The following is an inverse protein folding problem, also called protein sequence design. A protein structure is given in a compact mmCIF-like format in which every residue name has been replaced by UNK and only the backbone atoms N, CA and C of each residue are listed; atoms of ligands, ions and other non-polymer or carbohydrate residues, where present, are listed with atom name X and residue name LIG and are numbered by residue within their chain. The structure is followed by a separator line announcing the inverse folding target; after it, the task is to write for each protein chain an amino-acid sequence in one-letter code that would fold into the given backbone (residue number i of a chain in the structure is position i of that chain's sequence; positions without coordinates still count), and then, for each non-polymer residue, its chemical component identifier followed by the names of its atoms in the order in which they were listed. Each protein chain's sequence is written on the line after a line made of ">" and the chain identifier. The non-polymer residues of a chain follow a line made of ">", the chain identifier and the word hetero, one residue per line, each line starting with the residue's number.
data_IF_412704114013
#
_entry.id   IF_412704114013
#
_cell.length_a   1.000
_cell.length_b   1.000
_cell.length_c   1.000
_cell.angle_alpha   90.00
_cell.angle_beta   90.00
_cell.angle_gamma   90.00
#
_symmetry.space_group_name_H-M   'P 1'
#
loop_
_entity.id
_entity.type
_entity.pdbx_description
1 polymer ?
#
# COMPACT_ATOMS: atom_id res chain seq x y z
N UNK A 1 15.56 -36.73 21.26
CA UNK A 1 15.29 -36.26 19.62
C UNK A 1 13.42 -36.11 19.50
N UNK A 2 12.83 -37.05 19.66
CA UNK A 2 11.14 -36.48 19.83
C UNK A 2 10.78 -35.73 20.64
N UNK A 3 11.30 -35.11 21.96
CA UNK A 3 10.68 -34.45 22.96
C UNK A 3 10.95 -34.02 22.93
N UNK A 4 12.65 -33.03 21.82
CA UNK A 4 12.44 -31.67 21.58
C UNK A 4 11.77 -30.94 20.31
N UNK A 5 10.97 -32.14 19.80
CA UNK A 5 10.18 -31.92 18.67
C UNK A 5 9.22 -31.72 19.06
N UNK A 6 8.50 -32.32 19.89
CA UNK A 6 7.83 -32.05 20.17
C UNK A 6 6.96 -30.87 21.49
N UNK A 7 8.26 -31.09 21.96
CA UNK A 7 8.63 -29.60 22.85
C UNK A 7 8.11 -27.97 21.93
N UNK A 8 8.98 -28.37 20.50
CA UNK A 8 8.83 -27.10 19.33
C UNK A 8 6.91 -27.45 19.14
N UNK A 9 6.75 -28.01 18.59
CA UNK A 9 5.00 -28.56 18.17
C UNK A 9 4.34 -27.78 19.18
N UNK A 10 4.51 -28.48 20.60
CA UNK A 10 3.45 -27.48 21.58
C UNK A 10 3.79 -25.86 21.90
N UNK A 11 5.23 -25.34 21.66
CA UNK A 11 5.06 -24.20 21.62
C UNK A 11 4.61 -23.44 20.47
N UNK A 12 4.95 -23.82 19.31
CA UNK A 12 4.25 -23.24 18.07
C UNK A 12 2.55 -23.43 18.26
N UNK A 13 1.75 -24.40 18.52
CA UNK A 13 0.57 -24.50 18.88
C UNK A 13 0.48 -23.14 19.81
N UNK A 14 0.77 -23.51 20.95
CA UNK A 14 0.55 -22.16 21.71
C UNK A 14 0.68 -20.90 21.62
N UNK A 15 1.59 -20.61 20.51
CA UNK A 15 1.93 -19.62 20.13
C UNK A 15 0.55 -19.03 18.86
N UNK A 16 0.19 -20.21 18.19
CA UNK A 16 -1.21 -19.97 17.23
C UNK A 16 -2.59 -19.54 17.75
N UNK A 17 -2.58 -20.44 19.03
CA UNK A 17 -3.69 -20.37 20.08
C UNK A 17 -3.86 -18.46 19.96
N UNK A 18 -3.04 -18.18 20.60
CA UNK A 18 -2.95 -17.02 20.99
C UNK A 18 -3.28 -15.83 19.81
N UNK A 19 -2.69 -16.40 18.40
CA UNK A 19 -3.19 -15.08 17.75
C UNK A 19 -4.46 -14.42 17.20
N UNK A 20 -5.01 -13.26 17.81
CA UNK A 20 -6.63 -12.92 18.10
C UNK A 20 -7.23 -12.37 16.17
N UNK A 21 -8.02 -12.59 16.26
CA UNK A 21 -8.52 -12.56 14.47
C UNK A 21 -8.27 -10.83 14.32
N UNK A 22 -8.47 -9.78 15.30
CA UNK A 22 -8.30 -8.83 14.46
C UNK A 22 -6.82 -8.74 13.57
N UNK A 23 -5.85 -8.57 14.36
CA UNK A 23 -4.26 -8.05 13.42
C UNK A 23 -4.33 -9.53 12.13
N UNK A 24 -4.87 -10.43 12.30
CA UNK A 24 -4.93 -11.30 10.85
C UNK A 24 -5.90 -10.63 10.05
N UNK A 25 -6.99 -10.07 10.34
CA UNK A 25 -7.69 -8.87 9.51
C UNK A 25 -6.86 -8.48 9.30
N UNK A 26 -6.64 -7.32 9.72
CA UNK A 26 -5.53 -6.50 8.95
C UNK A 26 -4.59 -6.75 8.15
N UNK A 27 -3.75 -8.04 8.76
CA UNK A 27 -2.57 -8.50 7.48
C UNK A 27 -3.52 -9.10 6.18
N UNK A 28 -4.31 -9.82 6.83
CA UNK A 28 -5.02 -10.04 5.22
C UNK A 28 -5.81 -9.02 4.25
N UNK A 29 -5.79 -8.03 5.25
CA UNK A 29 -6.44 -6.70 4.33
C UNK A 29 -4.98 -5.98 3.97
N UNK A 30 -4.26 -5.58 3.96
CA UNK A 30 -2.68 -5.79 3.15
C UNK A 30 -2.53 -6.20 2.82
N UNK A 31 -2.61 -7.88 2.61
CA UNK A 31 -2.52 -8.71 1.16
C UNK A 31 -3.58 -8.25 -0.32
N UNK A 32 -4.83 -8.14 0.46
CA UNK A 32 -6.33 -7.88 -0.83
C UNK A 32 -5.78 -6.30 -1.08
N UNK A 33 -5.50 -5.75 -0.16
CA UNK A 33 -5.51 -3.99 -1.04
C UNK A 33 -4.00 -3.83 -2.03
N UNK A 34 -2.93 -4.77 -1.68
CA UNK A 34 -1.91 -5.20 -2.62
C UNK A 34 -1.76 -5.77 -3.57
N UNK A 35 -2.73 -6.99 -3.51
CA UNK A 35 -3.24 -7.39 -4.38
C UNK A 35 -3.74 -7.38 -5.90
N UNK A 36 -5.11 -6.35 -4.94
CA UNK A 36 -5.78 -5.65 -6.15
C UNK A 36 -5.12 -4.38 -6.33
N UNK A 37 -3.98 -3.69 -6.04
CA UNK A 37 -3.11 -2.88 -6.33
C UNK A 37 -2.47 -3.03 -7.46
N UNK A 38 -1.72 -4.22 -7.35
CA UNK A 38 -1.19 -5.30 -8.45
C UNK A 38 -1.95 -5.61 -9.97
N UNK A 39 -3.16 -6.04 -9.96
CA UNK A 39 -4.08 -5.90 -10.43
C UNK A 39 -4.95 -4.97 -11.36
N UNK A 40 -4.70 -3.82 -10.54
CA UNK A 40 -5.32 -2.55 -11.66
C UNK A 40 -3.86 -2.19 -12.31
N UNK A 41 -2.53 -2.07 -11.71
CA UNK A 41 -1.14 -1.75 -12.07
C UNK A 41 -1.18 -2.54 -13.20
N UNK A 42 -0.83 -3.88 -13.46
CA UNK A 42 -0.55 -4.67 -14.64
C UNK A 42 -1.33 -4.91 -15.94
N UNK A 43 -1.14 -4.87 -16.96
CA UNK A 43 -2.13 -5.22 -17.64
C UNK A 43 -1.91 -6.48 -17.99
N UNK A 44 -3.42 -7.07 -18.79
CA UNK A 44 -3.86 -8.35 -18.49
C UNK A 44 -2.68 -9.48 -19.16
N UNK A 45 -2.41 -9.16 -19.67
CA UNK A 45 -1.29 -9.95 -20.52
C UNK A 45 0.08 -10.56 -19.72
N UNK A 46 0.24 -9.40 -18.79
CA UNK A 46 1.24 -9.93 -17.63
C UNK A 46 1.07 -10.44 -16.57
N UNK A 47 -0.25 -10.45 -16.39
CA UNK A 47 -0.81 -11.00 -15.21
C UNK A 47 -1.50 -12.61 -15.64
N UNK A 48 -0.91 -13.35 -17.03
CA UNK A 48 -1.57 -14.14 -17.73
C UNK A 48 -0.15 -15.12 -17.47
N UNK A 49 -0.23 -16.65 -16.71
CA UNK A 49 0.78 -17.42 -16.71
C UNK A 49 1.48 -17.09 -15.28
N UNK A 50 2.48 -17.64 -15.57
CA UNK A 50 3.67 -17.57 -14.64
C UNK A 50 4.08 -16.24 -12.86
N UNK A 51 3.57 -14.84 -13.80
CA UNK A 51 4.41 -14.06 -13.37
C UNK A 51 2.68 -13.42 -12.23
N UNK A 52 1.70 -14.16 -12.03
CA UNK A 52 0.37 -13.59 -11.54
C UNK A 52 0.90 -14.46 -9.79
N UNK A 53 1.70 -15.79 -10.28
CA UNK A 53 2.31 -16.51 -8.74
C UNK A 53 3.20 -15.39 -8.22
N UNK A 54 4.23 -14.93 -9.07
CA UNK A 54 5.12 -14.17 -8.08
C UNK A 54 4.65 -13.02 -7.83
N UNK A 55 3.67 -12.54 -8.23
CA UNK A 55 2.91 -10.88 -8.41
C UNK A 55 1.82 -11.48 -6.91
N UNK A 56 1.35 -12.20 -6.64
CA UNK A 56 0.65 -13.27 -5.30
C UNK A 56 1.89 -13.62 -4.51
N UNK A 57 2.70 -13.86 -4.60
CA UNK A 57 4.06 -13.73 -3.30
C UNK A 57 4.21 -12.39 -2.94
N UNK A 58 4.52 -11.38 -4.03
CA UNK A 58 5.11 -10.47 -2.83
C UNK A 58 3.88 -9.55 -2.85
N UNK A 59 2.30 -9.65 -2.96
CA UNK A 59 1.61 -8.94 -2.10
C UNK A 59 1.13 -9.72 -1.27
N UNK A 60 2.35 -10.92 -0.61
CA UNK A 60 2.18 -11.37 0.84
C UNK A 60 3.32 -10.65 1.97
N UNK A 61 4.23 -9.83 1.06
CA UNK A 61 5.60 -9.20 1.93
C UNK A 61 5.27 -8.77 3.01
N UNK A 62 4.29 -7.69 2.69
CA UNK A 62 4.07 -6.56 3.66
C UNK A 62 3.06 -6.93 4.68
N UNK A 63 2.29 -8.36 4.14
CA UNK A 63 1.20 -8.69 4.86
C UNK A 63 2.25 -9.54 6.23
N UNK A 64 3.29 -10.11 6.06
CA UNK A 64 3.80 -10.86 6.80
C UNK A 64 5.29 -9.90 7.33
N UNK A 65 6.15 -9.00 7.30
CA UNK A 65 6.46 -7.94 7.21
C UNK A 65 6.40 -6.50 7.29
N UNK A 66 5.30 -6.04 8.37
CA UNK A 66 4.71 -4.78 7.76
C UNK A 66 5.72 -3.49 8.19
N UNK A 67 6.81 -3.86 9.46
CA UNK A 67 8.07 -3.02 9.29
C UNK A 67 9.00 -2.65 8.69
N UNK A 68 9.29 -3.46 7.42
CA UNK A 68 10.51 -3.60 6.59
C UNK A 68 9.82 -2.60 5.51
N UNK A 69 10.93 -3.42 4.60
CA UNK A 69 11.26 -2.27 3.19
C UNK A 69 9.56 -2.72 2.39
N UNK A 70 9.38 -3.45 2.64
CA UNK A 70 8.38 -4.57 2.03
C UNK A 70 7.03 -3.21 1.29
N UNK A 71 6.37 -2.83 2.43
CA UNK A 71 5.73 -1.79 1.87
C UNK A 71 6.33 -0.97 1.04
N UNK A 72 7.46 -0.45 0.60
CA UNK A 72 8.19 0.69 -0.10
C UNK A 72 8.38 -0.67 -1.25
N UNK A 73 8.59 -1.76 -1.70
CA UNK A 73 8.86 -2.29 -2.73
C UNK A 73 7.57 -2.29 -3.48
N UNK A 74 6.59 -3.19 -2.98
CA UNK A 74 5.44 -3.22 -2.87
C UNK A 74 4.84 -2.09 -3.52
N UNK A 75 4.43 -0.82 -3.06
CA UNK A 75 4.26 0.17 -4.23
C UNK A 75 5.37 0.55 -5.07
N UNK A 76 6.77 0.75 -5.15
CA UNK A 76 7.65 1.02 -6.13
C UNK A 76 7.12 -0.34 -7.24
N UNK A 77 6.44 -1.36 -7.00
CA UNK A 77 6.32 -2.75 -7.91
C UNK A 77 4.42 -2.32 -8.72
N UNK A 78 3.83 -1.48 -7.92
CA UNK A 78 2.71 -1.55 -8.44
C UNK A 78 2.79 0.22 -9.33
N UNK A 79 3.71 1.15 -8.95
CA UNK A 79 3.64 2.47 -10.03
C UNK A 79 4.49 1.99 -11.25
N UNK A 80 5.43 0.90 -10.78
CA UNK A 80 6.09 -0.08 -12.07
C UNK A 80 5.53 -0.52 -12.94
N UNK A 81 4.03 -1.13 -12.73
CA UNK A 81 3.18 -1.86 -13.35
C UNK A 81 2.42 -1.57 -14.13
N UNK A 82 2.20 0.23 -13.56
CA UNK A 82 1.27 1.18 -14.31
C UNK A 82 2.16 1.83 -14.90
N UNK A 83 3.27 2.26 -15.03
CA UNK A 83 4.16 2.91 -15.95
C UNK A 83 4.24 1.71 -16.85
N UNK A 84 4.46 0.41 -16.74
CA UNK A 84 4.48 -0.46 -17.95
C UNK A 84 3.14 -0.69 -18.40
N UNK A 85 2.28 -0.31 -17.92
CA UNK A 85 0.51 -0.71 -18.78
C UNK A 85 0.19 0.74 -19.73
N UNK A 86 0.56 1.78 -18.80
CA UNK A 86 0.79 3.35 -19.78
C UNK A 86 1.64 3.53 -20.91
N UNK A 87 2.76 3.01 -20.47
CA UNK A 87 4.01 3.50 -21.76
C UNK A 87 4.27 2.40 -22.29
N UNK A 88 4.49 1.01 -21.72
CA UNK A 88 4.92 -0.19 -22.66
C UNK A 88 3.77 -0.70 -23.01
N UNK A 89 2.32 -0.39 -22.85
CA UNK A 89 0.96 -1.44 -23.45
C UNK A 89 0.07 -0.13 -24.03
N UNK A 90 0.44 0.65 -23.64
CA UNK A 90 -0.47 1.94 -24.67
C UNK A 90 -1.96 2.09 -23.78
N UNK A 91 -1.93 1.30 -22.42
CA UNK A 91 -3.36 1.45 -21.94
C UNK A 91 -3.84 2.60 -21.49
N UNK A 92 -4.85 3.56 -21.99
CA UNK A 92 -4.89 5.05 -21.70
C UNK A 92 -5.46 5.34 -19.88
N UNK A 93 -4.96 6.48 -19.54
CA UNK A 93 -4.42 7.27 -18.21
C UNK A 93 -6.01 7.64 -17.76
N UNK A 94 -6.74 6.72 -17.29
CA UNK A 94 -8.04 6.83 -16.63
C UNK A 94 -8.31 7.60 -15.35
N UNK A 95 -9.23 8.66 -14.83
CA UNK A 95 -9.42 9.24 -13.81
C UNK A 95 -9.43 8.16 -12.46
N UNK A 96 -10.63 7.53 -13.00
CA UNK A 96 -10.82 6.40 -11.98
C UNK A 96 -10.10 5.40 -11.65
N UNK A 97 -8.86 4.77 -12.31
CA UNK A 97 -8.12 4.08 -12.60
C UNK A 97 -6.59 4.84 -11.45
N UNK A 98 -6.60 5.88 -11.97
CA UNK A 98 -5.67 6.54 -11.36
C UNK A 98 -5.81 6.76 -9.65
N UNK A 99 -7.25 6.99 -9.53
CA UNK A 99 -8.09 7.49 -8.55
C UNK A 99 -7.86 6.24 -7.28
N UNK A 100 -8.36 5.15 -7.73
CA UNK A 100 -8.29 3.63 -7.21
C UNK A 100 -6.51 3.23 -6.93
N UNK A 101 -6.00 3.66 -7.69
CA UNK A 101 -4.57 3.25 -7.80
C UNK A 101 -4.21 3.86 -6.43
N UNK A 102 -4.05 5.30 -6.76
CA UNK A 102 -3.61 6.27 -5.56
C UNK A 102 -4.00 5.64 -4.14
N UNK A 103 -6.10 5.31 -4.12
CA UNK A 103 -6.43 4.51 -3.03
C UNK A 103 -5.72 3.68 -2.48
N UNK A 104 -5.74 2.50 -3.55
CA UNK A 104 -4.92 1.97 -3.03
C UNK A 104 -3.20 1.45 -2.42
N UNK A 105 -2.77 2.26 -2.42
CA UNK A 105 -1.12 2.79 -2.33
C UNK A 105 -1.33 3.04 -1.03
N UNK A 106 -2.56 4.06 -0.74
CA UNK A 106 -2.53 4.99 0.49
C UNK A 106 -3.17 3.89 1.69
N UNK A 107 -3.91 2.87 1.21
CA UNK A 107 -4.83 1.83 2.02
C UNK A 107 -3.49 0.68 2.47
N UNK A 108 -2.85 0.29 1.46
CA UNK A 108 -2.00 -0.62 1.86
C UNK A 108 -0.96 -0.08 2.90
N UNK A 109 -0.08 1.39 2.85
CA UNK A 109 0.77 2.10 3.45
C UNK A 109 0.09 2.36 5.17
N UNK A 110 -1.14 2.69 5.15
CA UNK A 110 -2.18 2.89 6.40
C UNK A 110 -2.36 1.44 6.70
N UNK A 111 -2.88 0.55 6.71
CA UNK A 111 -2.94 -0.81 7.12
C UNK A 111 -1.55 -0.81 7.36
N UNK A 112 0.02 -1.35 6.35
CA UNK A 112 1.39 -2.08 7.24
C UNK A 112 1.49 -0.78 8.47
N UNK A 113 1.08 0.13 8.32
CA UNK A 113 1.45 0.99 9.67
C UNK A 113 0.95 0.84 10.75
N UNK A 114 -0.78 -0.15 11.07
CA UNK A 114 -1.54 -0.14 11.58
C UNK A 114 -1.01 -1.87 11.91
N UNK A 115 -0.83 -2.63 11.31
CA UNK A 115 0.04 -3.98 11.67
C UNK A 115 1.31 -3.69 12.08
N UNK A 116 2.11 -2.75 12.03
CA UNK A 116 3.28 -2.67 12.35
C UNK A 116 2.80 -2.16 13.84
N UNK A 117 1.80 -1.69 14.37
CA UNK A 117 1.54 -2.00 15.98
C UNK A 117 0.86 -2.79 16.38
N UNK A 118 0.55 -3.72 15.93
CA UNK A 118 -0.33 -4.51 16.41
C UNK A 118 0.60 -6.20 16.74
N UNK A 119 0.54 -6.52 18.13
CA UNK A 119 0.83 -7.80 18.23
C UNK A 119 0.42 -8.87 17.66
N UNK A 120 0.19 -9.71 17.44
CA UNK A 120 -0.64 -11.11 16.61
C UNK A 120 -1.57 -11.29 17.96
N UNK A 121 -1.36 -11.01 19.56
CA UNK A 121 -2.43 -11.63 20.14
C UNK A 121 -3.40 -10.28 20.98
N UNK A 122 -2.80 -9.04 20.08
CA UNK A 122 -3.74 -7.59 20.64
C UNK A 122 -5.19 -7.86 20.36
N UNK A 123 -6.06 -7.02 21.24
CA UNK A 123 -7.40 -7.02 21.14
C UNK A 123 -7.30 -5.84 20.59
N UNK A 124 -8.32 -5.58 19.61
CA UNK A 124 -8.17 -4.53 19.06
C UNK A 124 -9.63 -3.40 19.38
N UNK A 125 -10.22 -2.49 20.07
CA UNK A 125 -11.20 -1.95 20.39
C UNK A 125 -11.61 -1.27 19.07
N UNK A 126 -13.00 -1.47 18.77
CA UNK A 126 -13.85 -1.60 17.71
C UNK A 126 -14.13 -0.05 17.22
N UNK A 127 -13.81 0.65 18.36
CA UNK A 127 -13.77 2.42 18.10
C UNK A 127 -12.38 2.60 17.37
N UNK A 128 -11.53 2.27 17.83
CA UNK A 128 -10.09 2.40 16.81
C UNK A 128 -10.33 2.28 15.45
N UNK A 129 -10.43 1.16 14.76
CA UNK A 129 -11.23 1.11 13.75
C UNK A 129 -12.11 1.76 13.34
N UNK A 130 -13.04 2.11 13.10
CA UNK A 130 -13.73 3.15 13.10
C UNK A 130 -13.04 4.77 12.75
N UNK A 131 -12.62 4.93 13.87
CA UNK A 131 -12.11 5.99 13.88
C UNK A 131 -10.59 6.25 12.90
N UNK A 132 -9.94 5.01 12.63
CA UNK A 132 -9.11 4.95 11.23
C UNK A 132 -9.50 4.38 10.02
N UNK A 133 -10.86 4.02 10.24
CA UNK A 133 -11.37 4.29 8.75
C UNK A 133 -12.50 5.57 8.68
N UNK A 134 -12.51 6.17 9.36
CA UNK A 134 -12.85 7.59 9.25
C UNK A 134 -11.33 8.42 8.54
N UNK A 135 -10.90 8.40 9.49
CA UNK A 135 -9.96 9.57 8.83
C UNK A 135 -9.45 9.10 7.32
N UNK A 136 -9.39 7.87 7.12
CA UNK A 136 -8.29 7.22 6.18
C UNK A 136 -9.87 7.44 4.89
N UNK A 137 -10.69 7.49 5.12
CA UNK A 137 -11.47 7.72 4.11
C UNK A 137 -11.47 9.91 3.77
N UNK A 138 -11.69 10.35 4.38
CA UNK A 138 -11.46 11.93 4.76
C UNK A 138 -10.40 12.11 4.31
N UNK A 139 -9.15 11.69 4.38
CA UNK A 139 -7.95 11.74 3.36
C UNK A 139 -8.34 11.21 2.37
N UNK A 140 -8.51 10.07 1.36
CA UNK A 140 -9.13 9.61 0.40
C UNK A 140 -9.61 10.49 -0.17
N UNK A 141 -10.82 11.15 0.29
CA UNK A 141 -11.82 11.66 -0.06
C UNK A 141 -11.10 13.53 -0.41
N UNK A 142 -10.38 13.77 0.39
CA UNK A 142 -9.50 15.44 0.34
C UNK A 142 -9.04 15.16 -1.06
N UNK A 143 -8.47 14.19 -1.19
CA UNK A 143 -7.02 14.07 -1.64
C UNK A 143 -7.95 13.69 -3.48
N UNK A 144 -9.02 12.77 -3.55
CA UNK A 144 -9.43 13.00 -4.63
C UNK A 144 -10.46 14.16 -5.36
N UNK A 145 -10.52 14.86 -4.52
CA UNK A 145 -11.61 16.16 -4.78
C UNK A 145 -10.06 17.20 -5.38
N UNK A 146 -9.07 16.56 -4.33
CA UNK A 146 -7.89 18.19 -4.24
C UNK A 146 -7.20 17.45 -6.44
N UNK A 147 -7.23 16.05 -6.07
CA UNK A 147 -6.55 15.55 -7.62
C UNK A 147 -7.52 15.79 -8.34
N UNK A 148 -8.94 15.80 -8.59
CA UNK A 148 -9.84 16.01 -9.93
C UNK A 148 -10.09 17.33 -10.02
N UNK A 149 -9.47 18.73 -8.66
CA UNK A 149 -9.80 19.92 -9.13
C UNK A 149 -8.24 20.19 -10.06
N UNK A 150 -6.94 19.96 -9.46
CA UNK A 150 -5.48 19.87 -10.11
C UNK A 150 -5.85 19.70 -11.74
N UNK A 151 -6.23 18.28 -11.69
CA UNK A 151 -6.27 17.74 -13.57
C UNK A 151 -7.30 19.15 -14.00
N UNK A 152 -8.49 19.53 -13.52
CA UNK A 152 -8.94 20.56 -14.34
C UNK A 152 -8.67 21.78 -14.04
N UNK A 153 -7.80 21.85 -13.72
CA UNK A 153 -6.87 23.25 -13.39
C UNK A 153 -5.82 23.11 -14.64
N UNK A 154 -5.33 21.88 -14.67
CA UNK A 154 -4.19 21.61 -15.75
C UNK A 154 -5.00 21.85 -17.52
N UNK A 155 -5.97 21.07 -17.51
CA UNK A 155 -6.91 21.69 -18.84
C UNK A 155 -7.08 23.05 -18.55
N UNK A 156 -7.22 23.58 -18.25
CA UNK A 156 -6.84 24.98 -18.48
C UNK A 156 -5.53 26.19 -18.55
N UNK A 157 -4.50 25.22 -18.34
CA UNK A 157 -2.90 25.78 -18.48
C UNK A 157 -2.46 25.68 -20.10
N UNK A 158 -3.15 25.56 -21.00
CA UNK A 158 -2.77 25.40 -22.58
C UNK A 158 -1.86 24.36 -22.86
N UNK A 159 -1.13 23.91 -24.01
CA UNK A 159 -0.50 22.79 -24.26
C UNK A 159 0.92 22.87 -23.52
N UNK A 160 1.38 23.97 -23.34
CA UNK A 160 2.48 23.98 -22.62
C UNK A 160 2.35 23.69 -21.31
N UNK A 161 2.72 22.29 -20.87
CA UNK A 161 2.75 21.47 -19.92
C UNK A 161 4.11 21.32 -19.12
N UNK A 162 3.83 21.86 -18.21
CA UNK A 162 5.16 22.93 -17.23
C UNK A 162 6.13 21.67 -16.62
N UNK A 163 6.37 20.21 -17.68
CA UNK A 163 7.54 19.30 -16.41
C UNK A 163 8.11 20.28 -15.49
N UNK A 164 8.89 21.47 -15.76
CA UNK A 164 9.49 21.64 -14.89
C UNK A 164 8.67 22.03 -13.15
N UNK A 165 7.73 22.54 -13.32
CA UNK A 165 6.72 22.53 -12.11
C UNK A 165 6.53 21.17 -11.57
N UNK A 166 5.97 20.54 -12.31
CA UNK A 166 6.06 18.95 -11.97
C UNK A 166 7.20 18.45 -11.10
N UNK A 167 7.98 18.65 -11.55
CA UNK A 167 9.87 17.94 -11.10
C UNK A 167 9.66 18.70 -9.75
N UNK A 168 9.19 20.11 -9.82
CA UNK A 168 10.08 21.29 -8.83
C UNK A 168 8.41 20.84 -7.57
N UNK A 169 7.36 20.33 -7.76
CA UNK A 169 6.15 19.79 -6.80
C UNK A 169 6.56 18.61 -6.12
N UNK A 170 7.74 17.73 -7.20
CA UNK A 170 7.81 16.52 -6.25
C UNK A 170 9.00 16.57 -5.47
N UNK A 171 10.32 17.57 -6.22
CA UNK A 171 11.44 17.51 -5.22
C UNK A 171 10.83 18.21 -3.97
N UNK A 172 9.70 18.99 -3.87
CA UNK A 172 9.31 19.82 -2.37
C UNK A 172 8.80 18.62 -1.62
N UNK A 173 7.81 17.54 -2.50
CA UNK A 173 7.39 16.63 -1.74
C UNK A 173 8.27 15.31 -1.21
N UNK A 174 9.53 15.12 -1.66
CA UNK A 174 10.12 14.40 -1.40
C UNK A 174 11.25 14.69 -0.27
N UNK A 175 11.44 16.16 -0.24
CA UNK A 175 12.63 16.84 0.55
C UNK A 175 11.56 17.23 2.01
N UNK A 176 10.23 17.75 1.75
CA UNK A 176 9.41 17.15 3.00
C UNK A 176 9.20 16.33 3.45
N UNK A 177 9.22 14.87 2.78
CA UNK A 177 9.21 13.73 3.70
C UNK A 177 10.38 12.96 4.53
N UNK A 178 11.53 13.53 3.17
CA UNK A 178 12.54 13.32 4.55
C UNK A 178 12.69 13.96 5.35
N UNK A 179 12.66 15.32 5.25
CA UNK A 179 12.82 16.31 6.25
C UNK A 179 12.24 15.37 7.68
N UNK A 180 10.66 15.53 7.33
CA UNK A 180 10.13 14.61 8.12
C UNK A 180 11.11 13.23 9.06
N UNK A 181 10.76 12.57 8.19
CA UNK A 181 11.59 11.32 8.48
C UNK A 181 12.72 11.53 9.15
N UNK A 182 13.36 12.50 8.78
CA UNK A 182 14.52 12.65 9.77
C UNK A 182 14.70 13.24 10.68
N UNK A 183 13.44 14.01 11.29
CA UNK A 183 12.93 15.16 12.48
C UNK A 183 12.52 14.17 13.60
N UNK A 184 11.75 12.83 12.86
CA UNK A 184 11.43 11.83 13.41
C UNK A 184 12.38 10.99 14.18
N UNK A 185 13.60 10.80 13.58
CA UNK A 185 14.84 10.14 14.10
C UNK A 185 15.65 10.24 15.07
N UNK A 186 15.47 12.15 15.33
CA UNK A 186 16.08 12.61 16.44
C UNK A 186 15.41 12.64 17.55
N UNK A 187 14.28 12.32 17.84
CA UNK A 187 14.01 11.74 18.76
C UNK A 187 14.03 10.61 19.54
#
# INVERSE_FOLDING_TARGET
>A
MIDVVAGRVRSFQNAVSRISAAPLLVRAGIFVTVLAGFALAFPAEVLSGRPILFLTVAALLPAFGPRRVWATFTALVTVGGWLLATDGYGRPVALWRLLALAALLYLAHTLCALAALLPYDAVVDPEMVTRWLLRSAAVLLGTAVLGVLLLQAADTGGEAGYQWVTVLGLLLAVGTAALLGWLLRRR
#
